data_IF_571566995068
#
_entry.id   IF_571566995068
#
_cell.length_a   1.000
_cell.length_b   1.000
_cell.length_c   1.000
_cell.angle_alpha   90.00
_cell.angle_beta   90.00
_cell.angle_gamma   90.00
#
_symmetry.space_group_name_H-M   'P 1'
#
loop_
_entity.id
_entity.type
_entity.pdbx_description
1 polymer ?
#
# COMPACT_ATOMS: atom_id res chain seq x y z
N UNK A 1 -33.49 1.57 -4.64
CA UNK A 1 -33.54 2.89 -3.69
C UNK A 1 -32.70 4.17 -3.65
N UNK A 2 -33.67 5.28 -3.52
CA UNK A 2 -32.46 6.92 -3.76
C UNK A 2 -30.98 7.30 -3.06
N UNK A 3 -30.77 5.89 -1.87
CA UNK A 3 -29.75 6.05 -1.49
C UNK A 3 -28.39 4.88 -2.47
N UNK A 4 -29.16 4.28 -3.56
CA UNK A 4 -27.97 3.58 -4.01
C UNK A 4 -27.55 4.41 -5.70
N UNK A 5 -27.81 5.77 -5.22
CA UNK A 5 -27.62 6.14 -6.74
C UNK A 5 -26.85 7.45 -6.16
N UNK A 6 -26.45 7.80 -4.56
CA UNK A 6 -25.94 9.00 -4.20
C UNK A 6 -24.28 9.11 -4.75
N UNK A 7 -24.07 10.56 -5.15
CA UNK A 7 -22.27 10.14 -5.43
C UNK A 7 -21.64 9.31 -4.48
N UNK A 8 -20.63 8.76 -4.72
CA UNK A 8 -19.63 8.63 -3.69
C UNK A 8 -18.59 9.45 -3.00
N UNK A 9 -18.81 10.95 -2.98
CA UNK A 9 -18.38 11.57 -2.31
C UNK A 9 -19.43 12.76 -1.20
N UNK A 10 -20.54 11.83 -1.27
CA UNK A 10 -21.80 12.31 -0.23
C UNK A 10 -21.59 12.20 1.01
N UNK A 11 -22.08 12.74 1.83
CA UNK A 11 -21.22 13.47 3.33
C UNK A 11 -22.43 11.91 3.68
N UNK A 12 -23.71 11.63 3.05
CA UNK A 12 -24.41 10.44 3.57
C UNK A 12 -23.49 9.05 3.01
N UNK A 13 -23.05 8.64 1.72
CA UNK A 13 -22.25 8.16 1.48
C UNK A 13 -20.88 7.26 2.07
N UNK A 14 -20.23 8.86 2.45
CA UNK A 14 -18.93 8.53 3.19
C UNK A 14 -19.61 8.04 4.69
N UNK A 15 -20.88 8.42 5.50
CA UNK A 15 -20.99 7.92 6.43
C UNK A 15 -21.17 6.46 7.02
N UNK A 16 -21.75 5.71 5.54
CA UNK A 16 -22.48 4.29 5.32
C UNK A 16 -21.35 3.36 4.79
N UNK A 17 -20.27 3.60 4.43
CA UNK A 17 -19.41 3.23 3.26
C UNK A 17 -17.97 3.35 3.85
N UNK A 18 -17.67 4.51 4.38
CA UNK A 18 -16.03 5.04 4.78
C UNK A 18 -15.67 6.18 3.87
N UNK A 19 -14.76 6.55 4.17
CA UNK A 19 -14.06 7.31 3.25
C UNK A 19 -13.35 6.76 1.59
N UNK A 20 -14.35 7.63 0.91
CA UNK A 20 -14.09 7.39 -0.72
C UNK A 20 -13.30 8.50 -0.99
N UNK A 21 -12.04 8.35 -1.71
CA UNK A 21 -11.55 9.76 -3.00
C UNK A 21 -12.26 10.06 -3.77
N UNK A 22 -12.30 11.60 -4.35
CA UNK A 22 -12.76 11.96 -5.61
C UNK A 22 -11.68 11.42 -6.30
N UNK A 23 -11.96 11.65 -7.71
CA UNK A 23 -10.24 11.92 -8.88
C UNK A 23 -9.73 12.84 -8.64
N UNK A 24 -10.12 14.11 -7.56
CA UNK A 24 -9.32 15.32 -6.93
C UNK A 24 -8.13 14.91 -6.51
N UNK A 25 -8.49 13.81 -5.45
CA UNK A 25 -7.81 13.56 -4.16
C UNK A 25 -6.64 12.33 -4.79
N UNK A 26 -7.16 11.61 -6.20
CA UNK A 26 -6.72 10.79 -6.21
C UNK A 26 -5.36 11.33 -7.55
N UNK A 27 -5.84 11.99 -8.06
CA UNK A 27 -4.52 13.14 -8.86
C UNK A 27 -3.89 13.83 -8.51
N UNK A 28 -4.43 14.36 -7.05
CA UNK A 28 -3.27 14.67 -6.18
C UNK A 28 -2.40 14.23 -5.30
N UNK A 29 -2.74 12.72 -4.98
CA UNK A 29 -1.94 12.01 -4.50
C UNK A 29 -0.86 11.36 -5.40
N UNK A 30 -1.22 11.40 -6.60
CA UNK A 30 -0.08 11.15 -7.61
C UNK A 30 0.67 12.11 -7.77
N UNK A 31 0.71 13.11 -7.92
CA UNK A 31 1.24 14.56 -7.57
C UNK A 31 2.45 14.19 -6.58
N UNK A 32 1.62 14.03 -5.49
CA UNK A 32 2.65 14.23 -3.62
C UNK A 32 3.70 13.39 -4.11
N UNK A 33 3.11 12.49 -4.33
CA UNK A 33 4.30 10.52 -4.91
C UNK A 33 5.35 10.90 -5.78
N UNK A 34 4.73 11.67 -6.77
CA UNK A 34 6.14 12.14 -7.67
C UNK A 34 6.74 12.85 -7.26
N UNK A 35 6.46 13.85 -6.09
CA UNK A 35 7.10 15.47 -6.22
C UNK A 35 8.01 14.73 -4.74
N UNK A 36 7.75 13.67 -4.16
CA UNK A 36 8.49 13.52 -2.78
C UNK A 36 9.96 12.09 -3.41
N UNK A 37 9.05 11.31 -4.98
CA UNK A 37 10.57 10.87 -5.54
C UNK A 37 11.40 11.65 -6.10
N UNK A 38 10.93 12.36 -6.75
CA UNK A 38 11.99 13.41 -7.06
C UNK A 38 12.68 14.24 -6.46
N UNK A 39 12.30 14.68 -5.21
CA UNK A 39 12.76 15.24 -3.94
C UNK A 39 14.11 14.35 -4.00
N UNK A 40 13.92 12.61 -3.16
CA UNK A 40 14.75 11.98 -2.82
C UNK A 40 15.66 11.64 -3.76
N UNK A 41 14.91 11.35 -5.01
CA UNK A 41 16.37 11.28 -6.21
C UNK A 41 17.05 12.28 -6.38
N UNK A 42 16.67 13.67 -6.56
CA UNK A 42 17.32 15.11 -6.22
C UNK A 42 18.21 15.17 -5.16
N UNK A 43 18.18 14.72 -3.63
CA UNK A 43 19.06 15.31 -2.49
C UNK A 43 19.75 13.86 -2.68
N UNK A 44 19.75 12.49 -3.52
CA UNK A 44 20.50 11.56 -3.50
C UNK A 44 21.58 12.48 -4.73
N UNK A 45 20.94 12.57 -5.74
CA UNK A 45 22.28 12.93 -6.48
C UNK A 45 22.61 13.76 -6.01
N UNK A 46 22.82 15.09 -5.18
CA UNK A 46 23.29 16.22 -4.61
C UNK A 46 24.25 15.38 -3.01
N UNK A 47 23.96 13.91 -2.96
CA UNK A 47 25.32 13.29 -2.24
C UNK A 47 24.45 13.62 -0.44
N UNK A 48 23.27 13.89 -0.62
CA UNK A 48 22.35 13.93 0.71
C UNK A 48 22.45 12.25 1.31
N UNK A 49 23.05 12.53 2.67
CA UNK A 49 23.26 11.46 3.52
C UNK A 49 22.18 11.03 4.17
N UNK A 50 21.28 10.08 4.61
CA UNK A 50 20.32 9.97 4.94
C UNK A 50 18.88 10.02 4.85
N UNK A 51 19.15 9.95 3.39
CA UNK A 51 17.75 10.39 2.71
C UNK A 51 17.07 9.04 2.25
N UNK A 52 15.77 8.89 2.95
CA UNK A 52 14.81 7.81 2.90
C UNK A 52 14.38 7.89 1.35
N UNK A 53 14.10 7.06 0.94
CA UNK A 53 13.08 6.66 -0.13
C UNK A 53 11.58 7.13 0.43
N UNK A 54 10.83 7.95 -0.57
CA UNK A 54 9.25 8.36 0.69
C UNK A 54 8.51 7.17 0.50
N UNK A 55 7.50 6.94 1.68
CA UNK A 55 6.78 5.79 0.76
C UNK A 55 5.50 5.96 0.10
N UNK A 56 4.78 6.07 -0.68
CA UNK A 56 3.38 6.22 -1.54
C UNK A 56 2.21 6.35 -0.02
N UNK A 57 1.37 7.88 -0.79
CA UNK A 57 0.33 7.76 0.24
C UNK A 57 -1.02 6.54 -0.04
N UNK A 58 -1.19 6.01 0.87
CA UNK A 58 -1.83 4.82 1.04
C UNK A 58 -3.48 5.15 0.68
N UNK A 59 -4.31 4.42 -0.26
CA UNK A 59 -5.36 4.91 -1.00
C UNK A 59 -6.57 3.88 -0.76
N UNK A 60 -7.09 4.50 -0.48
CA UNK A 60 -8.64 3.79 -0.08
C UNK A 60 -9.03 2.57 -0.64
N UNK A 61 -9.09 1.67 -0.39
CA UNK A 61 -8.70 0.17 -0.36
C UNK A 61 -8.04 -1.00 -1.07
N UNK A 62 -6.94 -0.13 -0.97
CA UNK A 62 -5.12 -0.29 -0.74
C UNK A 62 -5.14 -0.82 0.79
N UNK A 63 -4.89 -2.21 1.06
CA UNK A 63 -4.76 -2.81 2.65
C UNK A 63 -3.15 -2.20 2.56
N UNK A 64 -2.98 -1.99 3.14
CA UNK A 64 -1.29 -1.34 4.00
C UNK A 64 -0.43 -2.84 4.24
N UNK A 65 -0.06 -2.62 3.09
CA UNK A 65 1.05 -3.87 2.52
C UNK A 65 2.18 -4.26 3.67
N UNK A 66 2.51 -3.27 4.32
CA UNK A 66 4.02 -2.89 5.20
C UNK A 66 3.42 -3.53 6.44
N UNK A 67 2.25 -3.89 6.89
CA UNK A 67 2.58 -4.23 8.48
C UNK A 67 3.30 -5.56 8.67
N UNK A 68 4.43 -5.53 9.43
CA UNK A 68 5.28 -6.48 9.49
C UNK A 68 4.59 -7.76 10.46
N UNK A 69 4.86 -8.76 10.33
CA UNK A 69 3.62 -9.65 10.59
C UNK A 69 2.77 -10.18 10.01
N UNK A 70 2.17 -9.48 9.04
CA UNK A 70 0.75 -9.60 7.68
C UNK A 70 1.32 -11.13 7.42
N UNK A 71 0.36 -12.18 7.39
CA UNK A 71 0.58 -13.71 7.05
C UNK A 71 -0.36 -13.67 5.38
N UNK A 72 -1.14 -12.83 5.38
CA UNK A 72 -2.56 -12.73 4.17
C UNK A 72 -3.37 -13.82 4.86
N UNK A 73 -4.01 -14.84 4.12
CA UNK A 73 -4.44 -15.56 4.37
C UNK A 73 -3.78 -16.84 4.17
N UNK A 74 -2.27 -17.32 4.37
CA UNK A 74 -1.30 -18.38 4.52
C UNK A 74 -1.02 -18.97 6.10
N UNK A 75 -1.41 -20.06 6.64
CA UNK A 75 -0.97 -20.37 7.87
C UNK A 75 0.22 -20.54 7.75
N UNK A 76 0.75 -21.12 9.27
CA UNK A 76 2.01 -21.16 9.22
C UNK A 76 2.68 -22.66 8.73
N UNK A 77 1.63 -23.38 9.00
CA UNK A 77 2.10 -25.00 8.83
C UNK A 77 2.12 -24.82 6.68
N UNK A 78 1.29 -24.21 6.12
CA UNK A 78 1.67 -23.92 4.38
C UNK A 78 2.93 -23.25 4.20
N UNK A 79 3.54 -22.29 5.15
CA UNK A 79 4.65 -21.71 5.17
C UNK A 79 5.97 -22.68 5.49
N UNK A 80 5.74 -23.42 6.69
CA UNK A 80 6.50 -24.00 6.81
C UNK A 80 6.85 -26.03 5.91
N UNK A 81 5.57 -26.08 4.81
CA UNK A 81 5.48 -27.15 3.96
C UNK A 81 6.10 -26.69 2.74
N UNK A 82 6.16 -25.57 2.42
CA UNK A 82 6.85 -24.90 1.26
C UNK A 82 8.34 -24.78 1.64
N UNK A 83 8.65 -23.96 2.86
CA UNK A 83 10.09 -24.18 2.89
C UNK A 83 11.02 -25.76 3.10
N UNK A 84 10.02 -26.26 3.56
CA UNK A 84 10.86 -28.13 3.85
C UNK A 84 11.15 -28.62 2.44
N UNK A 85 10.28 -28.39 1.22
CA UNK A 85 10.41 -28.98 -0.22
C UNK A 85 11.92 -28.35 -0.75
N UNK A 86 13.00 -27.46 -0.38
CA UNK A 86 13.79 -27.00 -0.71
C UNK A 86 14.90 -27.02 0.07
N UNK A 87 14.96 -28.25 1.78
CA UNK A 87 15.99 -28.17 1.93
C UNK A 87 16.76 -29.08 1.28
N UNK A 88 18.00 -29.36 1.34
CA UNK A 88 18.93 -30.25 0.69
C UNK A 88 19.06 -31.42 0.96
N UNK A 89 18.65 -32.86 0.42
CA UNK A 89 18.41 -34.10 1.44
C UNK A 89 19.97 -34.10 1.40
N UNK A 90 20.04 -35.14 2.62
CA UNK A 90 20.96 -35.45 3.72
C UNK A 90 21.72 -36.16 2.33
N UNK A 91 23.26 -36.24 2.51
CA UNK A 91 23.94 -36.98 1.46
C UNK A 91 24.05 -38.63 2.09
N UNK A 92 24.44 -39.29 1.53
CA UNK A 92 24.27 -41.02 2.07
C UNK A 92 25.47 -41.27 2.01
#
# INVERSE_FOLDING_TARGET
>A
MLIEHLPPTSAFHRAVHGHAWSDVEYLLAIVADRLGENTFVTGRAAGMKGVRRPRPLSRPGEEDKDRIGDRGEADTEDVIAYLDQYKPRPAA
#
